data_IF_632484931645
#
_entry.id   IF_632484931645
#
_cell.length_a   1.000
_cell.length_b   1.000
_cell.length_c   1.000
_cell.angle_alpha   90.00
_cell.angle_beta   90.00
_cell.angle_gamma   90.00
#
_symmetry.space_group_name_H-M   'P 1'
#
loop_
_entity.id
_entity.type
_entity.pdbx_description
1 polymer ?
#
# COMPACT_ATOMS: atom_id res chain seq x y z
N UNK A 1 -18.32 6.21 6.76
CA UNK A 1 -17.21 5.42 6.28
C UNK A 1 -16.33 5.30 7.09
N UNK A 2 -15.48 3.58 6.89
CA UNK A 2 -14.58 2.87 7.71
C UNK A 2 -13.13 3.63 7.38
N UNK A 3 -12.45 4.10 7.75
CA UNK A 3 -10.92 4.08 7.54
C UNK A 3 -10.27 2.98 7.85
N UNK A 4 -9.19 2.81 6.89
CA UNK A 4 -8.09 1.92 7.50
C UNK A 4 -7.65 1.91 8.90
N UNK A 5 -7.10 3.62 8.84
CA UNK A 5 -6.13 4.13 9.54
C UNK A 5 -6.35 5.36 10.60
N UNK A 6 -5.47 5.25 11.39
CA UNK A 6 -6.02 6.58 12.42
C UNK A 6 -6.02 8.05 11.87
N UNK A 7 -6.74 8.70 12.21
CA UNK A 7 -6.18 10.39 11.54
C UNK A 7 -4.22 10.33 11.45
N UNK A 8 -3.71 9.72 11.89
CA UNK A 8 -1.77 10.37 11.97
C UNK A 8 -1.51 9.27 11.20
N UNK A 9 -2.02 8.02 11.14
CA UNK A 9 -1.74 6.76 9.69
C UNK A 9 -1.54 6.94 8.70
N UNK A 10 -0.41 6.23 8.28
CA UNK A 10 -0.26 6.56 6.19
C UNK A 10 -0.57 5.18 6.23
N UNK A 11 -1.19 5.65 4.81
CA UNK A 11 -1.33 4.41 3.70
C UNK A 11 -0.16 4.35 2.64
N UNK A 12 0.36 3.59 2.33
CA UNK A 12 1.72 3.28 1.09
C UNK A 12 0.37 2.64 0.00
N UNK A 13 0.16 2.80 -1.30
CA UNK A 13 -0.31 1.69 -1.50
C UNK A 13 0.30 1.54 -3.37
N UNK A 14 0.83 0.59 -4.01
CA UNK A 14 1.36 0.35 -5.19
C UNK A 14 0.44 -0.66 -6.18
N UNK A 15 0.46 0.29 -7.45
CA UNK A 15 0.18 -0.48 -8.57
C UNK A 15 0.63 -0.47 -9.96
N UNK A 16 1.48 -1.87 -10.51
CA UNK A 16 1.47 -1.81 -11.46
C UNK A 16 0.96 -1.44 -12.99
N UNK A 17 -0.04 -0.62 -12.93
CA UNK A 17 -0.94 -0.83 -14.10
C UNK A 17 -0.72 0.68 -14.08
N UNK A 18 -0.34 1.24 -15.12
CA UNK A 18 -0.77 2.71 -15.57
C UNK A 18 -1.90 3.12 -15.18
N UNK A 19 -2.93 2.72 -15.83
CA UNK A 19 -4.32 2.86 -16.21
C UNK A 19 -4.86 3.02 -14.67
N UNK A 20 -4.56 2.24 -13.61
CA UNK A 20 -5.14 1.70 -12.45
C UNK A 20 -4.31 2.67 -11.51
N UNK A 21 -3.17 3.06 -11.76
CA UNK A 21 -2.46 3.54 -10.95
C UNK A 21 -3.21 5.23 -11.18
N UNK A 22 -3.10 5.92 -12.60
CA UNK A 22 -4.18 7.14 -12.21
C UNK A 22 -5.06 7.55 -11.80
N UNK A 23 -6.10 6.48 -12.31
CA UNK A 23 -7.32 6.27 -11.83
C UNK A 23 -7.58 5.95 -10.16
N UNK A 24 -7.16 5.29 -9.40
CA UNK A 24 -7.14 5.42 -7.88
C UNK A 24 -6.59 7.00 -7.47
N UNK A 25 -4.92 7.28 -8.07
CA UNK A 25 -4.55 8.97 -7.31
C UNK A 25 -5.57 10.05 -7.87
N UNK A 26 -6.24 9.73 -8.93
CA UNK A 26 -7.33 10.62 -8.91
C UNK A 26 -8.77 10.94 -8.19
N UNK A 27 -9.02 9.48 -7.63
CA UNK A 27 -9.90 9.31 -7.15
C UNK A 27 -9.54 9.89 -6.09
N UNK A 28 -8.39 9.80 -5.23
CA UNK A 28 -7.99 10.14 -4.05
C UNK A 28 -7.99 11.34 -3.47
N UNK A 29 -7.58 12.19 -4.57
CA UNK A 29 -7.40 13.48 -4.87
C UNK A 29 -8.92 14.54 -4.67
N UNK A 30 -10.02 13.89 -5.76
CA UNK A 30 -11.29 14.30 -5.57
C UNK A 30 -11.83 13.41 -4.32
N UNK A 31 -11.31 12.74 -3.68
CA UNK A 31 -11.82 12.18 -2.21
C UNK A 31 -11.36 13.20 -1.01
N UNK A 32 -10.36 14.48 -1.49
CA UNK A 32 -9.93 15.11 -0.71
C UNK A 32 -8.61 14.06 0.54
N UNK A 33 -8.53 13.03 0.01
CA UNK A 33 -7.32 11.95 0.97
C UNK A 33 -5.74 12.71 0.60
N UNK A 34 -5.16 13.34 1.76
CA UNK A 34 -3.93 14.09 1.52
C UNK A 34 -2.68 13.38 1.67
N UNK A 35 -3.28 11.88 2.95
CA UNK A 35 -1.90 11.60 3.28
C UNK A 35 -1.64 9.77 2.82
N UNK A 36 -1.67 9.27 1.74
CA UNK A 36 -1.94 8.86 0.76
C UNK A 36 -0.72 8.42 -0.25
N UNK A 37 0.47 7.86 -0.13
CA UNK A 37 1.66 7.71 -1.26
C UNK A 37 0.98 6.71 -2.02
N UNK A 38 1.09 6.81 -3.25
CA UNK A 38 0.48 5.77 -4.94
C UNK A 38 1.78 5.59 -5.25
N UNK A 39 2.13 4.34 -5.51
CA UNK A 39 3.41 4.10 -6.23
C UNK A 39 2.88 3.09 -7.51
N UNK A 40 3.83 3.71 -8.58
CA UNK A 40 3.39 2.61 -9.76
C UNK A 40 4.76 2.13 -9.86
N UNK A 41 4.92 1.13 -9.54
CA UNK A 41 5.95 0.22 -9.49
C UNK A 41 5.38 -1.27 -9.26
N UNK A 42 6.18 -2.42 -9.47
CA UNK A 42 6.08 -3.54 -8.80
C UNK A 42 5.78 -4.16 -7.48
N UNK A 43 4.34 -4.53 -7.14
CA UNK A 43 3.92 -4.83 -5.52
C UNK A 43 4.94 -5.61 -4.67
N UNK A 44 5.41 -6.85 -5.46
CA UNK A 44 5.89 -7.75 -5.11
C UNK A 44 7.52 -7.54 -4.47
N UNK A 45 7.62 -6.14 -4.57
CA UNK A 45 8.99 -5.38 -3.82
C UNK A 45 8.53 -4.80 -3.07
N UNK A 46 7.57 -4.43 -2.78
CA UNK A 46 6.90 -3.62 -1.50
C UNK A 46 7.71 -2.38 -1.95
N UNK A 47 7.89 -1.39 -0.14
CA UNK A 47 8.37 -0.21 -0.31
C UNK A 47 9.26 0.63 0.88
N UNK A 48 10.59 0.12 0.92
CA UNK A 48 11.41 0.12 2.18
C UNK A 48 11.51 1.14 2.75
N UNK A 49 11.35 1.92 2.41
CA UNK A 49 11.31 3.79 2.44
C UNK A 49 10.67 3.75 3.66
N UNK A 50 9.67 3.36 3.64
CA UNK A 50 8.44 3.79 4.63
C UNK A 50 8.27 2.22 5.29
N UNK A 51 8.96 1.07 5.59
CA UNK A 51 8.71 0.17 6.10
C UNK A 51 9.60 0.81 7.67
N UNK A 52 9.35 0.05 8.91
CA UNK A 52 8.09 -1.48 8.82
C UNK A 52 6.90 -0.65 8.96
N UNK A 53 6.25 -1.66 7.99
CA UNK A 53 4.35 -1.41 8.31
C UNK A 53 4.32 -2.76 9.63
N UNK A 54 2.86 -1.81 10.09
CA UNK A 54 1.89 -2.98 10.94
C UNK A 54 1.01 -3.64 10.18
N UNK A 55 0.80 -3.35 8.98
CA UNK A 55 -0.41 -4.26 8.51
C UNK A 55 0.31 -4.03 6.86
N UNK A 56 0.45 -5.10 6.12
CA UNK A 56 0.13 -4.69 4.95
C UNK A 56 -0.56 -6.03 4.35
N UNK A 57 -1.75 -5.50 3.09
CA UNK A 57 -2.89 -6.43 2.27
C UNK A 57 -3.11 -5.99 0.56
N UNK A 58 -2.73 -7.31 0.53
CA UNK A 58 -2.52 -8.11 -0.91
C UNK A 58 -3.79 -8.28 -1.74
N UNK A 59 -4.23 -7.12 -2.68
CA UNK A 59 -5.42 -7.16 -3.27
C UNK A 59 -5.15 -7.97 -4.64
N UNK A 60 -4.16 -8.67 -4.82
CA UNK A 60 -4.07 -9.20 -6.34
C UNK A 60 -3.80 -10.55 -6.01
N UNK A 61 -3.48 -11.83 -7.10
CA UNK A 61 -3.64 -13.02 -6.34
C UNK A 61 -1.68 -13.08 -6.54
N UNK A 62 -1.56 -13.95 -5.71
CA UNK A 62 0.24 -14.46 -5.71
C UNK A 62 -0.19 -15.56 -5.61
N UNK A 63 1.31 -16.23 -6.65
CA UNK A 63 1.39 -17.78 -6.41
C UNK A 63 2.41 -18.66 -5.18
N UNK A 64 2.82 -17.41 -4.41
CA UNK A 64 3.79 -17.33 -3.02
C UNK A 64 3.46 -16.24 -2.66
N UNK A 65 3.88 -15.91 -1.22
CA UNK A 65 3.86 -14.53 -0.34
C UNK A 65 4.98 -13.66 -1.02
N UNK A 66 5.12 -12.53 -1.21
CA UNK A 66 6.43 -11.81 -1.86
C UNK A 66 7.44 -11.64 0.20
N UNK A 67 8.40 -12.39 -0.25
CA UNK A 67 9.41 -12.47 0.83
C UNK A 67 9.76 -10.46 0.84
N UNK A 68 10.13 -9.61 0.12
CA UNK A 68 10.51 -8.47 0.69
C UNK A 68 9.11 -7.54 1.69
N UNK A 69 7.91 -8.10 1.88
CA UNK A 69 6.56 -7.99 1.89
C UNK A 69 7.04 -8.55 3.29
N UNK A 70 7.29 -9.67 3.77
CA UNK A 70 7.71 -10.33 5.11
C UNK A 70 8.67 -9.38 5.58
N UNK A 71 9.45 -9.25 4.95
CA UNK A 71 10.75 -8.35 5.58
C UNK A 71 10.69 -7.00 5.80
N UNK A 72 9.34 -6.45 5.35
CA UNK A 72 8.67 -4.82 5.42
C UNK A 72 7.90 -4.52 6.53
N UNK A 73 7.34 -5.91 6.87
CA UNK A 73 6.37 -6.32 8.22
C UNK A 73 6.87 -6.28 9.38
N UNK A 74 6.18 -4.78 10.38
CA UNK A 74 6.67 -5.09 11.74
C UNK A 74 6.10 -6.87 12.56
N UNK A 75 6.66 -6.55 13.82
CA UNK A 75 6.19 -7.61 14.62
C UNK A 75 5.37 -6.87 15.50
N UNK A 76 3.96 -7.00 16.04
CA UNK A 76 3.51 -8.13 15.34
C UNK A 76 2.24 -8.07 14.11
N UNK A 77 2.52 -7.51 13.18
CA UNK A 77 2.06 -6.93 12.53
C UNK A 77 1.24 -7.75 11.47
N UNK A 78 0.55 -7.51 10.87
CA UNK A 78 -0.37 -8.72 10.07
C UNK A 78 -0.15 -8.40 8.40
N UNK A 79 0.17 -9.19 7.50
CA UNK A 79 0.00 -9.50 6.00
C UNK A 79 -1.00 -10.29 5.41
#
# INVERSE_FOLDING_TARGET
AYELVSPTGKVVTIEINPRTFDFARKNLINAKYGEVIVLKRDGSLGYPEEAPYDAISITASCSKIPEPLVEQLNAPGKL
#
